data_IF_988863470469
#
_entry.id   IF_988863470469
#
_cell.length_a   1.000
_cell.length_b   1.000
_cell.length_c   1.000
_cell.angle_alpha   90.00
_cell.angle_beta   90.00
_cell.angle_gamma   90.00
#
_symmetry.space_group_name_H-M   'P 1'
#
loop_
_entity.id
_entity.type
_entity.pdbx_description
1 polymer ?
#
# COMPACT_ATOMS: atom_id res chain seq x y z
N UNK A 1 8.73 -1.33 -10.72
CA UNK A 1 9.23 -2.25 -10.59
C UNK A 1 9.17 -2.71 -9.00
N UNK A 2 9.92 -3.81 -8.59
CA UNK A 2 9.28 -4.87 -7.47
C UNK A 2 10.58 -4.58 -6.46
N UNK A 3 10.20 -4.37 -5.50
CA UNK A 3 11.68 -4.38 -4.30
C UNK A 3 11.23 -5.05 -3.01
N UNK A 4 11.82 -6.21 -2.56
CA UNK A 4 11.30 -6.68 -1.46
C UNK A 4 9.58 -7.36 -1.24
N UNK A 5 8.98 -7.64 -2.72
CA UNK A 5 7.65 -7.63 -2.85
C UNK A 5 7.11 -6.66 -2.95
N UNK A 6 7.06 -5.16 -2.55
CA UNK A 6 6.42 -4.19 -2.32
C UNK A 6 6.95 -3.54 -3.99
N UNK A 7 5.72 -3.12 -4.71
CA UNK A 7 5.60 -2.54 -5.80
C UNK A 7 5.85 -0.68 -5.72
N UNK A 8 6.38 -0.44 -6.59
CA UNK A 8 7.29 0.31 -7.43
C UNK A 8 6.76 1.02 -8.55
N UNK A 9 6.52 2.63 -8.79
CA UNK A 9 5.76 2.90 -10.10
C UNK A 9 7.39 3.07 -10.94
N UNK A 10 7.24 3.15 -12.09
CA UNK A 10 8.80 3.40 -12.68
C UNK A 10 8.84 4.68 -13.55
N UNK A 11 7.27 5.00 -13.69
CA UNK A 11 7.31 6.01 -14.56
C UNK A 11 6.80 7.56 -13.35
N UNK A 12 7.53 7.40 -11.83
CA UNK A 12 7.32 8.49 -11.16
C UNK A 12 8.70 8.84 -10.43
N UNK A 13 8.91 9.97 -10.14
CA UNK A 13 10.02 10.52 -9.40
C UNK A 13 9.83 10.66 -7.90
N UNK A 14 10.58 10.22 -6.91
CA UNK A 14 10.45 10.03 -5.59
C UNK A 14 11.33 11.01 -4.67
N UNK A 15 10.62 11.58 -3.71
CA UNK A 15 11.35 11.88 -2.19
C UNK A 15 11.97 10.44 -1.44
N UNK A 16 13.13 10.12 -1.04
CA UNK A 16 13.35 8.90 -0.14
C UNK A 16 13.13 9.13 1.14
N UNK A 17 13.65 10.48 1.46
CA UNK A 17 13.65 10.99 2.94
C UNK A 17 12.26 10.61 3.13
N UNK A 18 11.03 11.45 2.89
CA UNK A 18 9.75 11.67 2.78
C UNK A 18 9.29 10.32 2.40
N UNK A 19 9.80 9.54 1.89
CA UNK A 19 8.39 8.20 1.14
C UNK A 19 7.47 8.76 0.43
N UNK A 20 7.70 10.07 -0.25
CA UNK A 20 6.28 10.62 -1.46
C UNK A 20 6.86 10.10 -2.69
N UNK A 21 5.91 9.87 -3.83
CA UNK A 21 6.19 10.21 -5.26
C UNK A 21 5.48 11.52 -5.98
N UNK A 22 6.02 11.84 -6.98
CA UNK A 22 5.85 12.86 -7.82
C UNK A 22 5.95 12.74 -9.46
N UNK A 23 4.42 12.77 -9.84
CA UNK A 23 4.41 12.69 -11.24
C UNK A 23 4.56 13.83 -11.86
N UNK A 24 4.53 14.24 -13.30
CA UNK A 24 4.47 15.22 -13.89
C UNK A 24 3.12 14.86 -14.00
N UNK A 25 2.69 16.11 -14.54
CA UNK A 25 0.83 16.15 -15.28
C UNK A 25 1.37 17.90 -15.69
N UNK A 26 1.53 18.40 -17.01
CA UNK A 26 1.38 19.42 -17.85
C UNK A 26 2.73 20.23 -16.87
N UNK A 27 2.28 21.80 -16.09
CA UNK A 27 2.99 22.77 -15.41
C UNK A 27 2.74 21.99 -14.17
N UNK A 28 2.59 21.31 -13.23
CA UNK A 28 2.36 20.54 -12.06
C UNK A 28 2.75 19.29 -12.01
N UNK A 29 2.36 19.00 -10.63
CA UNK A 29 2.51 17.52 -10.16
C UNK A 29 2.10 16.80 -9.30
N UNK A 30 1.16 15.43 -9.70
CA UNK A 30 0.98 14.63 -8.75
C UNK A 30 1.91 14.16 -7.53
N UNK A 31 1.38 14.43 -6.54
CA UNK A 31 1.73 14.02 -5.56
C UNK A 31 0.90 12.96 -4.50
N UNK A 32 1.70 11.50 -4.15
CA UNK A 32 1.59 11.03 -3.36
C UNK A 32 2.23 10.01 -2.45
N UNK A 33 1.79 9.15 -1.58
CA UNK A 33 2.66 7.90 -1.31
C UNK A 33 3.25 6.76 -1.79
N UNK A 34 4.60 6.34 -1.27
CA UNK A 34 5.10 5.14 -1.59
C UNK A 34 4.62 4.40 -1.11
N UNK A 35 4.62 2.69 -1.63
CA UNK A 35 4.29 1.46 -1.04
C UNK A 35 4.89 1.34 0.61
N UNK A 36 6.16 1.93 0.79
CA UNK A 36 6.42 1.73 1.92
C UNK A 36 5.55 2.41 2.89
N UNK A 37 5.19 4.04 2.60
CA UNK A 37 4.06 4.44 3.70
C UNK A 37 2.93 3.77 3.63
N UNK A 38 2.38 3.21 2.69
CA UNK A 38 1.13 2.34 2.67
C UNK A 38 0.69 1.13 3.57
N UNK A 39 1.83 0.11 3.35
CA UNK A 39 2.46 -0.93 4.47
C UNK A 39 2.60 -0.65 5.14
N UNK A 40 3.01 0.62 5.80
CA UNK A 40 3.92 1.05 7.19
C UNK A 40 2.49 1.58 7.93
N UNK A 41 1.46 1.94 7.22
CA UNK A 41 0.38 2.77 7.73
C UNK A 41 -0.79 1.79 7.78
N UNK A 42 -0.88 0.54 7.17
CA UNK A 42 -1.83 -0.36 7.43
C UNK A 42 -3.24 0.07 6.36
N UNK A 43 -4.35 -0.43 6.48
CA UNK A 43 -5.82 0.16 5.98
C UNK A 43 -5.87 1.23 6.37
N UNK A 44 -5.25 2.28 5.58
CA UNK A 44 -5.55 3.74 5.43
C UNK A 44 -7.23 4.23 5.82
N UNK A 45 -7.78 4.92 6.96
CA UNK A 45 -8.74 5.18 7.71
C UNK A 45 -9.11 6.05 7.28
N UNK A 46 -8.51 7.24 7.68
CA UNK A 46 -8.83 8.46 7.72
C UNK A 46 -7.88 9.50 6.70
N UNK A 47 -8.10 10.35 5.85
CA UNK A 47 -6.87 11.55 5.29
C UNK A 47 -7.29 12.69 5.80
N UNK A 48 -6.50 13.75 5.66
CA UNK A 48 -6.58 15.03 6.47
C UNK A 48 -5.50 15.37 4.76
N UNK A 49 -5.77 16.68 4.20
CA UNK A 49 -4.92 17.36 3.07
C UNK A 49 -5.15 19.36 3.10
N UNK A 50 -4.29 19.85 2.99
CA UNK A 50 -3.80 20.76 2.91
C UNK A 50 -5.36 21.70 2.03
N UNK A 51 -6.38 22.60 1.58
CA UNK A 51 -6.91 23.12 0.45
C UNK A 51 -6.07 23.90 -0.29
N UNK A 52 -6.69 23.84 -1.64
CA UNK A 52 -6.22 24.10 -2.69
C UNK A 52 -5.91 25.98 -2.37
N UNK A 53 -4.95 26.30 -3.32
CA UNK A 53 -4.92 27.74 -3.01
C UNK A 53 -3.53 27.56 -2.05
N UNK A 54 -2.93 26.75 -0.92
CA UNK A 54 -2.14 26.43 0.39
C UNK A 54 -0.71 26.69 -0.39
N UNK A 55 0.14 27.45 0.37
CA UNK A 55 1.82 27.87 -0.15
C UNK A 55 2.15 26.54 0.52
N UNK A 56 3.11 25.83 0.36
CA UNK A 56 3.53 25.04 0.89
C UNK A 56 5.52 25.08 1.13
N UNK A 57 6.14 24.67 1.86
CA UNK A 57 7.53 24.76 2.19
C UNK A 57 7.77 23.27 2.07
N UNK A 58 9.58 22.86 0.81
CA UNK A 58 10.04 21.91 0.86
C UNK A 58 9.99 21.22 2.30
N UNK A 59 9.34 19.89 2.73
CA UNK A 59 9.52 18.55 4.28
C UNK A 59 8.72 19.54 5.00
N UNK A 60 7.57 20.50 4.56
CA UNK A 60 6.57 20.89 5.57
C UNK A 60 5.40 20.04 4.86
N UNK A 61 4.44 19.53 6.25
CA UNK A 61 3.30 19.03 6.04
C UNK A 61 2.22 19.57 4.66
N UNK A 62 2.18 18.61 4.21
CA UNK A 62 0.79 19.02 3.23
C UNK A 62 -0.58 17.99 3.45
N UNK A 63 -0.44 17.02 4.40
CA UNK A 63 -1.59 16.37 4.91
C UNK A 63 -0.90 15.15 5.53
N UNK A 64 -2.24 14.16 6.13
CA UNK A 64 -1.82 13.15 7.27
C UNK A 64 -2.55 11.89 6.82
N UNK A 65 -2.27 10.69 6.87
CA UNK A 65 -2.61 9.62 7.03
C UNK A 65 -3.08 8.67 7.69
N UNK A 66 -4.12 8.24 8.52
CA UNK A 66 -4.44 7.51 9.77
C UNK A 66 -4.50 6.14 8.85
N UNK A 67 -3.74 5.02 9.71
CA UNK A 67 -4.30 3.76 9.49
C UNK A 67 -3.95 3.07 11.21
N UNK A 68 -4.30 1.56 11.14
CA UNK A 68 -4.02 1.27 12.77
C UNK A 68 -3.08 0.79 12.98
N UNK A 69 -2.12 0.61 12.02
CA UNK A 69 -0.39 0.16 12.57
C UNK A 69 0.46 1.95 12.60
N UNK A 70 0.16 2.91 12.16
CA UNK A 70 0.83 3.71 12.33
C UNK A 70 -0.14 5.19 11.82
N UNK A 71 0.37 6.36 12.53
CA UNK A 71 -0.20 7.65 11.71
C UNK A 71 1.07 8.59 11.33
N UNK A 72 0.68 9.10 9.91
CA UNK A 72 1.87 9.14 8.97
C UNK A 72 1.64 10.79 8.84
N UNK A 73 2.55 11.69 8.71
CA UNK A 73 2.11 12.96 8.22
C UNK A 73 3.49 13.02 7.03
N UNK A 74 2.77 13.73 5.73
CA UNK A 74 2.81 13.83 3.73
C UNK A 74 3.78 14.87 4.35
N UNK A 75 4.71 14.98 3.71
CA UNK A 75 5.52 16.24 3.77
C UNK A 75 5.64 16.73 2.45
N UNK A 76 5.94 17.69 1.77
CA UNK A 76 5.85 18.39 0.31
C UNK A 76 7.52 17.82 0.02
N UNK A 77 7.14 17.00 -0.94
CA UNK A 77 8.70 17.00 -1.99
C UNK A 77 9.05 18.41 -2.09
N UNK A 78 8.75 19.31 -2.43
CA UNK A 78 9.74 20.95 -2.96
C UNK A 78 8.34 21.63 -2.67
N UNK A 79 8.99 22.95 -2.44
CA UNK A 79 8.39 24.11 -1.67
C UNK A 79 7.58 24.36 -3.35
N UNK A 80 6.07 24.96 -3.15
CA UNK A 80 4.85 24.75 -4.38
C UNK A 80 4.36 25.92 -3.71
N UNK A 81 2.61 25.63 -4.58
CA UNK A 81 1.26 25.85 -4.40
C UNK A 81 0.15 24.45 -4.44
N UNK A 82 -0.75 24.19 -3.69
CA UNK A 82 -1.90 22.85 -4.23
C UNK A 82 -2.40 23.72 -4.98
N UNK A 83 -2.78 22.93 -5.83
CA UNK A 83 -3.62 22.97 -7.24
C UNK A 83 -4.78 22.24 -7.10
N UNK A 84 -4.63 21.15 -6.60
CA UNK A 84 -5.97 20.01 -6.82
C UNK A 84 -5.58 19.61 -5.26
N UNK A 85 -6.88 19.04 -5.02
CA UNK A 85 -6.90 17.84 -3.73
C UNK A 85 -7.33 16.79 -4.36
N UNK A 86 -7.11 15.78 -4.41
CA UNK A 86 -8.17 14.54 -5.07
C UNK A 86 -9.14 14.26 -3.46
N UNK A 87 -10.47 14.45 -4.23
CA UNK A 87 -11.90 14.22 -3.37
C UNK A 87 -11.87 13.04 -2.94
N UNK A 88 -11.65 11.77 -3.87
CA UNK A 88 -12.08 10.55 -3.76
C UNK A 88 -11.10 9.43 -2.89
N UNK A 89 -9.76 10.19 -2.37
CA UNK A 89 -9.14 9.36 -1.06
C UNK A 89 -9.75 9.80 -0.25
N UNK A 90 -10.30 11.30 0.16
CA UNK A 90 -10.81 11.74 1.32
C UNK A 90 -12.25 11.01 1.62
N UNK A 91 -13.44 10.92 0.33
CA UNK A 91 -14.12 9.64 0.67
C UNK A 91 -14.03 8.25 0.89
N UNK A 92 -12.82 7.64 -0.07
CA UNK A 92 -12.71 6.32 0.06
C UNK A 92 -11.22 5.93 0.09
N UNK A 93 -10.49 6.65 1.73
CA UNK A 93 -9.04 6.47 1.81
C UNK A 93 -8.45 5.23 1.15
N UNK A 94 -9.41 3.62 1.31
CA UNK A 94 -8.76 2.46 0.98
C UNK A 94 -7.90 2.27 -0.28
N UNK A 95 -8.27 3.43 -1.14
CA UNK A 95 -7.64 3.70 -2.42
C UNK A 95 -6.43 3.86 -2.87
N UNK A 96 -5.86 4.84 -1.53
CA UNK A 96 -4.28 4.90 -1.41
C UNK A 96 -3.98 3.83 -1.62
N UNK A 97 -4.30 2.51 -0.32
CA UNK A 97 -3.85 1.16 -0.48
C UNK A 97 -3.95 0.06 -1.37
N UNK A 98 -4.91 0.46 -1.97
CA UNK A 98 -5.22 -0.59 -3.45
C UNK A 98 -4.46 -0.14 -5.02
N UNK A 99 -4.21 1.29 -5.03
CA UNK A 99 -3.65 2.06 -6.55
C UNK A 99 -3.11 3.31 -5.91
N UNK A 100 -1.92 3.36 -5.19
CA UNK A 100 -0.68 4.02 -4.45
C UNK A 100 -0.02 5.20 -5.52
N UNK A 101 -0.38 4.52 -6.41
CA UNK A 101 0.52 5.22 -7.54
C UNK A 101 -0.35 6.07 -9.07
N UNK A 102 -1.80 5.31 -9.33
CA UNK A 102 -2.84 5.58 -10.02
C UNK A 102 -3.66 6.45 -9.84
N UNK A 103 -5.17 5.53 -8.77
CA UNK A 103 -6.28 6.68 -8.23
C UNK A 103 -5.97 7.19 -6.88
N UNK A 104 -4.75 6.92 -6.23
CA UNK A 104 -4.14 6.93 -4.98
C UNK A 104 -3.74 8.21 -4.53
N UNK A 105 -3.36 8.81 -5.54
CA UNK A 105 -2.36 9.86 -5.57
C UNK A 105 -3.40 11.32 -4.49
N UNK A 106 -2.91 12.00 -3.91
CA UNK A 106 -3.16 13.20 -2.47
C UNK A 106 -3.73 14.58 -3.02
N UNK A 107 -2.39 15.21 -3.82
CA UNK A 107 -2.93 16.57 -3.85
C UNK A 107 -1.66 16.98 -5.54
N UNK A 108 -2.58 17.63 -6.18
CA UNK A 108 -1.77 18.15 -7.41
C UNK A 108 -1.08 19.31 -6.89
N UNK A 109 0.41 19.60 -6.96
CA UNK A 109 0.98 21.24 -6.81
C UNK A 109 2.09 21.52 -7.70
N UNK A 110 2.23 23.00 -7.75
CA UNK A 110 3.17 23.58 -8.78
C UNK A 110 4.06 24.01 -7.59
N UNK A 111 5.12 23.68 -8.55
CA UNK A 111 6.72 23.85 -7.52
C UNK A 111 6.97 25.42 -7.86
N UNK A 112 7.28 26.02 -6.62
CA UNK A 112 7.79 27.43 -6.91
C UNK A 112 9.34 27.50 -7.31
N UNK A 113 9.99 26.43 -7.50
CA UNK A 113 11.05 26.29 -7.91
C UNK A 113 11.44 24.86 -8.79
N UNK A 114 11.61 24.79 -9.85
CA UNK A 114 11.24 23.98 -11.07
C UNK A 114 12.75 22.67 -10.56
N UNK A 115 14.05 23.09 -9.84
CA UNK A 115 15.08 22.74 -9.52
C UNK A 115 14.91 22.11 -8.78
N UNK A 116 14.68 21.88 -7.40
CA UNK A 116 14.27 20.94 -6.77
C UNK A 116 13.49 19.77 -6.97
N UNK A 117 12.49 19.62 -8.13
CA UNK A 117 12.37 18.02 -8.69
C UNK A 117 12.88 17.74 -9.42
N UNK A 118 14.26 17.90 -9.73
CA UNK A 118 15.52 17.71 -10.28
C UNK A 118 15.94 16.72 -9.50
N UNK A 119 16.15 17.16 -8.18
CA UNK A 119 16.68 16.10 -6.79
C UNK A 119 15.92 15.06 -6.57
N UNK A 120 14.49 14.69 -7.35
CA UNK A 120 14.32 13.58 -6.59
C UNK A 120 14.45 12.37 -7.34
N UNK A 121 14.76 11.74 -7.37
CA UNK A 121 15.21 10.07 -7.86
C UNK A 121 14.24 9.08 -8.47
N UNK A 122 14.62 8.92 -9.68
CA UNK A 122 13.57 7.99 -10.37
C UNK A 122 13.73 6.39 -9.80
N UNK A 123 13.45 5.51 -10.39
CA UNK A 123 12.88 3.97 -9.31
C UNK A 123 14.22 3.66 -9.10
N UNK A 124 14.64 3.64 -10.49
CA UNK A 124 16.02 3.29 -10.85
C UNK A 124 17.40 3.37 -9.52
N UNK A 125 17.04 4.61 -9.25
CA UNK A 125 18.06 5.15 -8.22
C UNK A 125 17.65 5.24 -6.77
N UNK A 126 16.71 4.59 -6.38
CA UNK A 126 15.57 4.99 -5.63
C UNK A 126 15.98 3.24 -5.13
N UNK A 127 15.74 2.03 -5.85
CA UNK A 127 15.71 0.50 -5.19
C UNK A 127 16.70 -0.04 -3.97
N UNK A 128 17.50 0.81 -4.00
CA UNK A 128 18.61 0.33 -2.68
C UNK A 128 18.43 0.73 -1.34
N UNK A 129 18.03 2.29 -1.64
CA UNK A 129 17.37 3.33 -0.28
C UNK A 129 15.78 1.99 -0.19
N UNK A 130 15.66 1.94 -1.06
CA UNK A 130 13.78 1.11 -0.83
C UNK A 130 14.32 -0.28 -0.12
N UNK A 131 14.73 -1.03 -0.38
CA UNK A 131 15.52 -2.50 0.03
C UNK A 131 15.58 -2.27 1.57
N UNK A 132 16.82 -1.06 1.29
CA UNK A 132 17.06 -1.21 3.01
C UNK A 132 16.14 -0.72 4.34
N UNK A 133 15.26 0.02 3.17
CA UNK A 133 14.36 0.97 4.57
C UNK A 133 12.50 -0.21 4.92
N UNK A 134 12.61 -1.24 3.55
CA UNK A 134 11.73 -2.23 3.89
C UNK A 134 12.35 -3.26 4.65
N UNK A 135 13.16 -3.62 4.58
CA UNK A 135 14.11 -4.43 5.74
C UNK A 135 13.95 -3.47 6.99
N UNK A 136 14.79 -2.91 7.15
CA UNK A 136 14.78 -1.96 8.82
C UNK A 136 13.43 -1.56 9.24
N UNK A 137 12.19 -1.47 8.18
CA UNK A 137 10.83 -1.01 9.27
C UNK A 137 10.05 -2.58 8.90
N UNK A 138 11.27 -3.80 8.59
CA UNK A 138 10.33 -4.75 8.41
C UNK A 138 9.02 -5.20 7.88
N UNK A 139 8.72 -4.18 6.71
CA UNK A 139 7.62 -4.18 6.52
C UNK A 139 7.48 -5.44 5.13
N UNK A 140 6.01 -5.98 5.19
CA UNK A 140 5.58 -7.26 4.71
C UNK A 140 4.62 -6.67 3.57
N UNK A 141 5.17 -6.57 2.02
CA UNK A 141 4.59 -6.00 1.07
C UNK A 141 3.49 -7.69 0.23
N UNK A 142 2.42 -7.87 0.01
CA UNK A 142 1.24 -8.66 -0.69
C UNK A 142 0.93 -8.39 -1.95
N UNK A 143 0.49 -9.26 -2.81
CA UNK A 143 0.32 -8.94 -4.13
C UNK A 143 -1.02 -8.18 -3.71
N UNK A 144 -1.86 -7.92 -3.34
CA UNK A 144 -3.27 -7.28 -2.75
C UNK A 144 -2.87 -6.64 -1.06
N UNK A 145 -3.86 -5.50 -0.64
CA UNK A 145 -3.93 -5.43 0.43
C UNK A 145 -5.11 -6.20 0.97
N UNK A 146 -4.89 -6.46 2.42
CA UNK A 146 -6.18 -7.22 2.68
C UNK A 146 -6.87 -6.27 3.47
N UNK A 147 -7.86 -6.84 3.28
CA UNK A 147 -9.05 -6.17 4.32
C UNK A 147 -9.41 -6.89 6.45
N UNK A 148 -8.78 -7.99 6.17
CA UNK A 148 -9.03 -8.65 7.29
C UNK A 148 -7.50 -9.62 7.36
N UNK A 149 -6.94 -9.40 8.57
CA UNK A 149 -5.19 -10.79 8.80
C UNK A 149 -6.04 -11.65 9.62
N UNK A 150 -5.85 -12.67 9.23
CA UNK A 150 -6.27 -14.08 9.87
C UNK A 150 -4.81 -14.61 10.00
N UNK A 151 -4.81 -15.14 11.57
CA UNK A 151 -3.89 -15.90 11.91
C UNK A 151 -4.34 -16.83 12.80
N UNK A 152 -3.95 -18.30 12.10
CA UNK A 152 -4.37 -19.35 12.46
C UNK A 152 -2.91 -20.51 12.31
N UNK A 153 -2.28 -20.15 13.97
CA UNK A 153 -1.19 -20.63 14.35
C UNK A 153 -1.22 -22.09 15.80
N UNK A 154 -0.61 -22.94 15.46
CA UNK A 154 -0.61 -23.96 16.23
C UNK A 154 -2.52 -24.97 16.52
N UNK A 155 -2.90 -24.70 14.86
CA UNK A 155 -4.24 -25.33 14.62
C UNK A 155 -3.99 -26.26 13.22
N UNK A 156 -4.65 -27.42 13.64
CA UNK A 156 -4.84 -28.64 12.49
C UNK A 156 -5.49 -28.23 11.23
N UNK A 157 -5.27 -28.44 10.02
CA UNK A 157 -5.29 -28.01 8.61
C UNK A 157 -7.37 -27.89 8.06
N UNK A 158 -7.83 -28.76 9.14
CA UNK A 158 -9.40 -28.94 8.82
C UNK A 158 -10.02 -27.60 9.52
N UNK A 159 -9.69 -27.06 10.49
CA UNK A 159 -10.15 -25.88 11.54
C UNK A 159 -9.64 -24.70 10.47
N UNK A 160 -8.38 -24.47 9.92
CA UNK A 160 -7.62 -23.28 9.30
C UNK A 160 -8.74 -22.75 7.98
N UNK A 161 -9.67 -23.59 7.16
CA UNK A 161 -9.92 -23.66 6.52
C UNK A 161 -11.61 -23.25 6.62
N UNK A 162 -12.09 -24.37 7.87
CA UNK A 162 -13.43 -23.81 8.31
C UNK A 162 -13.28 -22.50 9.00
N UNK A 163 -12.18 -21.64 9.25
CA UNK A 163 -12.41 -20.27 9.89
C UNK A 163 -11.78 -19.39 9.10
N UNK A 164 -11.36 -19.52 7.52
CA UNK A 164 -11.07 -19.17 6.45
C UNK A 164 -13.00 -19.09 5.77
N UNK A 165 -13.70 -19.91 5.56
CA UNK A 165 -14.87 -19.81 4.99
C UNK A 165 -15.73 -19.39 6.00
N UNK A 166 -15.87 -19.09 7.60
CA UNK A 166 -16.75 -18.05 8.14
C UNK A 166 -16.10 -16.27 8.20
N UNK A 167 -14.82 -16.45 8.13
CA UNK A 167 -14.65 -15.23 7.81
C UNK A 167 -15.21 -14.61 6.09
N UNK A 168 -14.76 -15.42 4.93
CA UNK A 168 -15.23 -15.10 3.85
C UNK A 168 -16.82 -14.93 3.75
N UNK A 169 -17.76 -16.08 4.60
CA UNK A 169 -19.12 -15.56 5.03
C UNK A 169 -19.32 -14.14 5.05
N UNK A 170 -18.87 -13.64 6.15
CA UNK A 170 -19.27 -12.38 6.50
C UNK A 170 -18.58 -11.58 5.49
N UNK A 171 -17.88 -11.08 4.65
CA UNK A 171 -16.71 -10.26 3.53
C UNK A 171 -17.99 -9.86 2.24
N UNK A 172 -17.82 -9.04 1.96
CA UNK A 172 -18.18 -8.48 0.32
C UNK A 172 -17.30 -9.55 -0.75
N UNK A 173 -18.24 -9.57 -1.75
CA UNK A 173 -17.86 -10.14 -3.12
C UNK A 173 -16.50 -8.89 -3.35
N UNK A 174 -15.27 -9.30 -3.22
CA UNK A 174 -13.81 -8.54 -3.79
C UNK A 174 -13.36 -8.09 -2.69
N UNK A 175 -13.68 -8.54 -1.36
CA UNK A 175 -12.61 -8.51 -0.06
C UNK A 175 -11.50 -9.40 -0.06
N UNK A 176 -10.51 -9.10 0.49
CA UNK A 176 -8.71 -9.82 0.30
C UNK A 176 -8.61 -10.00 2.05
N UNK A 177 -8.06 -10.98 1.67
CA UNK A 177 -7.95 -11.62 2.94
C UNK A 177 -6.96 -12.32 3.43
N UNK A 178 -5.83 -12.24 3.81
CA UNK A 178 -4.48 -12.04 4.35
C UNK A 178 -4.78 -13.30 5.33
N UNK A 179 -4.44 -14.97 4.76
CA UNK A 179 -4.40 -15.95 6.02
C UNK A 179 -2.92 -15.66 5.79
N UNK A 180 -2.50 -16.11 7.52
CA UNK A 180 -1.42 -16.82 7.80
C UNK A 180 -1.59 -18.41 8.66
N UNK A 181 -0.36 -19.24 8.83
CA UNK A 181 -0.84 -20.63 9.08
C UNK A 181 0.60 -21.10 9.54
N UNK A 182 0.57 -21.94 10.27
CA UNK A 182 2.13 -23.13 10.60
C UNK A 182 1.31 -24.66 10.01
N UNK A 183 0.37 -24.24 9.50
CA UNK A 183 -0.13 -26.14 8.95
C UNK A 183 0.83 -26.31 7.76
N UNK A 184 1.15 -27.65 7.81
CA UNK A 184 2.75 -27.95 6.61
C UNK A 184 2.08 -28.39 5.01
N UNK A 185 0.47 -28.87 5.51
CA UNK A 185 -0.65 -29.18 4.37
C UNK A 185 -1.07 -28.04 3.85
N UNK A 186 -1.57 -27.08 4.45
CA UNK A 186 -1.79 -25.76 3.97
C UNK A 186 -1.74 -25.54 2.60
N UNK A 187 -0.47 -25.70 1.84
CA UNK A 187 -0.26 -25.06 0.48
C UNK A 187 -0.82 -26.14 -0.30
N UNK A 188 -1.00 -27.46 -0.14
CA UNK A 188 -2.05 -28.37 -1.73
C UNK A 188 -3.74 -28.08 -1.05
N UNK A 189 -3.84 -28.34 0.07
CA UNK A 189 -5.08 -27.80 0.57
C UNK A 189 -6.00 -26.56 0.50
N UNK A 190 -5.23 -25.46 0.26
CA UNK A 190 -5.71 -24.31 -0.20
C UNK A 190 -5.76 -24.01 -1.71
N UNK A 191 -4.83 -24.94 -2.17
CA UNK A 191 -4.99 -24.78 -3.55
C UNK A 191 -6.35 -25.53 -4.20
N UNK A 192 -6.87 -26.94 -3.76
CA UNK A 192 -8.02 -27.61 -3.74
C UNK A 192 -8.88 -26.58 -3.54
N UNK A 193 -8.92 -26.01 -2.64
CA UNK A 193 -10.05 -25.36 -1.75
C UNK A 193 -10.88 -24.35 -2.36
N UNK A 194 -9.53 -23.17 -2.98
CA UNK A 194 -9.76 -21.96 -3.96
C UNK A 194 -10.35 -22.94 -5.32
N UNK A 195 -9.97 -24.03 -6.05
CA UNK A 195 -10.64 -24.87 -7.07
C UNK A 195 -11.94 -25.24 -6.55
N UNK A 196 -12.28 -25.71 -5.46
CA UNK A 196 -13.55 -26.40 -5.15
C UNK A 196 -14.59 -25.47 -4.88
N UNK A 197 -14.39 -24.30 -3.76
CA UNK A 197 -15.01 -22.71 -3.86
C UNK A 197 -15.17 -21.92 -4.91
N UNK A 198 -14.36 -21.75 -5.76
CA UNK A 198 -14.08 -20.75 -6.82
C UNK A 198 -14.11 -19.45 -6.64
N UNK A 199 -13.11 -19.60 -5.28
CA UNK A 199 -12.43 -18.41 -4.65
C UNK A 199 -10.88 -17.88 -5.13
N UNK A 200 -10.67 -16.98 -5.17
CA UNK A 200 -9.13 -16.46 -6.02
C UNK A 200 -8.14 -16.45 -4.90
N UNK A 201 -7.16 -17.54 -4.71
CA UNK A 201 -6.06 -17.41 -4.21
C UNK A 201 -4.83 -16.62 -5.34
N UNK A 202 -4.76 -15.31 -5.04
CA UNK A 202 -3.88 -14.34 -5.43
C UNK A 202 -2.62 -14.28 -4.91
N UNK A 203 -2.19 -14.66 -4.21
CA UNK A 203 -0.70 -15.08 -3.56
C UNK A 203 0.06 -15.94 -2.50
N UNK A 204 0.80 -16.86 -2.63
CA UNK A 204 1.29 -18.07 -1.47
C UNK A 204 2.51 -17.89 -1.38
N UNK A 205 3.00 -17.50 -0.09
CA UNK A 205 4.25 -17.35 0.19
C UNK A 205 4.74 -18.33 1.43
N UNK A 206 5.84 -18.56 1.38
CA UNK A 206 6.60 -19.27 2.91
C UNK A 206 7.62 -18.80 3.65
N UNK A 207 7.59 -18.58 4.52
CA UNK A 207 8.42 -17.54 5.24
C UNK A 207 8.72 -18.35 6.52
N UNK A 208 9.82 -18.46 6.52
CA UNK A 208 10.41 -19.62 8.01
C UNK A 208 9.14 -21.24 7.86
N UNK A 209 8.60 -20.95 8.90
CA UNK A 209 7.33 -22.04 9.11
C UNK A 209 6.05 -21.42 8.80
N UNK A 210 5.76 -20.36 8.24
CA UNK A 210 4.73 -19.63 8.21
C UNK A 210 4.60 -19.76 6.88
N UNK A 211 3.11 -19.92 6.58
CA UNK A 211 2.56 -19.78 5.16
C UNK A 211 1.31 -18.80 5.05
N UNK A 212 1.94 -17.99 3.65
CA UNK A 212 0.88 -16.58 3.75
C UNK A 212 0.00 -17.11 2.18
N UNK A 213 -1.07 -16.58 3.18
CA UNK A 213 -1.79 -16.91 1.75
C UNK A 213 -2.80 -15.51 1.47
N UNK A 214 -2.87 -14.78 0.67
CA UNK A 214 -3.57 -14.01 0.10
C UNK A 214 -4.57 -14.38 -0.90
N UNK A 215 -6.67 -14.27 -0.32
CA UNK A 215 -7.47 -14.65 -0.63
C UNK A 215 -8.42 -13.76 -1.02
N UNK A 216 -8.81 -14.06 -2.28
CA UNK A 216 -10.04 -12.55 -2.73
C UNK A 216 -10.89 -13.85 -2.50
N UNK A 217 -12.12 -12.93 -2.22
CA UNK A 217 -13.65 -13.29 -2.37
C UNK A 217 -14.34 -13.23 -3.67
N UNK A 218 -14.43 -14.16 -4.61
CA UNK A 218 -15.18 -13.79 -5.91
C UNK A 218 -16.65 -14.31 -5.49
N UNK A 219 -16.78 -15.50 -4.82
CA UNK A 219 -17.97 -16.16 -4.83
C UNK A 219 -18.99 -15.92 -3.31
#
# INVERSE_FOLDING_TARGET
>A
MIVENCAFSDDVLYDLENFVWVKKSEDSFFVGVTSITVWNTGIIKSVSLKPVGTSVDKGKLIGSLEGPKNFVVVKAPFSGSVKEVNSNVLQKPRMINDDPYGAGWLVKMTPSDPNQVALLKSAQEAKEAFSKKIKELRIRCYAAFPDIELYEIGIECSAVLAKLNDALSRLSVGSVVLLVTDDPTSEIEMMRWAKQTGQQLLEKRRNDNLYHFIVKKVV
#
